data_IF_634062636201
#
_entry.id   IF_634062636201
#
_cell.length_a   1.000
_cell.length_b   1.000
_cell.length_c   1.000
_cell.angle_alpha   90.00
_cell.angle_beta   90.00
_cell.angle_gamma   90.00
#
_symmetry.space_group_name_H-M   'P 1'
#
loop_
_entity.id
_entity.type
_entity.pdbx_description
1 polymer ?
#
# COMPACT_ATOMS: atom_id res chain seq x y z
N UNK A 1 11.67 -12.79 -10.66
CA UNK A 1 12.36 -11.66 -11.30
C UNK A 1 11.95 -9.79 -11.76
N UNK A 2 12.69 -9.07 -10.91
CA UNK A 2 12.30 -7.47 -10.79
C UNK A 2 11.47 -6.96 -12.08
N UNK A 3 10.19 -6.44 -11.70
CA UNK A 3 9.45 -6.08 -13.24
C UNK A 3 10.24 -4.91 -13.35
N UNK A 4 11.08 -3.98 -13.20
CA UNK A 4 11.75 -2.84 -13.36
C UNK A 4 13.04 -3.85 -14.57
N UNK A 5 13.44 -4.43 -14.18
CA UNK A 5 14.38 -5.72 -15.05
C UNK A 5 13.95 -6.05 -16.34
N UNK A 6 12.52 -7.13 -16.24
CA UNK A 6 11.84 -7.02 -17.46
C UNK A 6 11.40 -6.53 -18.22
N UNK A 7 11.11 -5.26 -17.16
CA UNK A 7 10.76 -4.08 -18.52
C UNK A 7 12.17 -3.50 -19.57
N UNK A 8 13.02 -3.37 -18.80
CA UNK A 8 14.34 -2.99 -19.30
C UNK A 8 14.65 -4.05 -20.01
N UNK A 9 14.47 -5.46 -20.31
CA UNK A 9 14.92 -6.51 -21.13
C UNK A 9 14.21 -6.35 -22.23
N UNK A 10 12.07 -6.09 -21.96
CA UNK A 10 11.27 -6.26 -22.92
C UNK A 10 12.16 -4.72 -23.96
N UNK A 11 12.57 -3.42 -23.50
CA UNK A 11 12.72 -2.69 -24.23
C UNK A 11 14.08 -2.78 -24.95
N UNK A 12 15.07 -3.56 -24.90
CA UNK A 12 16.56 -4.03 -25.54
C UNK A 12 15.87 -5.04 -26.70
N UNK A 13 14.66 -5.87 -26.35
CA UNK A 13 14.37 -6.90 -27.39
C UNK A 13 14.19 -6.26 -28.30
N UNK A 14 12.61 -5.31 -27.77
CA UNK A 14 12.11 -4.50 -29.11
C UNK A 14 13.16 -3.62 -30.10
N UNK A 15 14.23 -2.87 -29.69
CA UNK A 15 15.20 -2.13 -30.13
C UNK A 15 15.94 -3.18 -31.03
N UNK A 16 16.64 -4.45 -30.62
CA UNK A 16 17.09 -5.45 -31.32
C UNK A 16 15.84 -5.72 -32.81
N UNK A 17 15.25 -6.11 -32.36
CA UNK A 17 13.81 -6.76 -33.59
C UNK A 17 13.26 -5.18 -34.23
N UNK A 18 13.91 -4.12 -33.99
CA UNK A 18 13.45 -2.86 -34.25
C UNK A 18 11.84 -2.93 -34.40
N UNK A 19 11.06 -3.33 -33.88
CA UNK A 19 9.44 -3.59 -33.06
C UNK A 19 8.93 -2.22 -32.23
N UNK A 20 8.19 -1.58 -32.67
CA UNK A 20 7.79 -0.27 -31.32
C UNK A 20 6.51 -1.00 -30.57
N UNK A 21 7.33 -0.09 -29.51
CA UNK A 21 7.12 -0.78 -28.38
C UNK A 21 6.45 0.51 -27.58
N UNK A 22 5.51 0.44 -27.43
CA UNK A 22 4.57 1.68 -26.25
C UNK A 22 4.62 1.38 -24.83
N UNK A 23 4.85 2.18 -23.99
CA UNK A 23 4.77 1.79 -22.47
C UNK A 23 4.00 3.01 -21.73
N UNK A 24 3.10 2.42 -21.01
CA UNK A 24 2.38 3.25 -20.25
C UNK A 24 2.78 3.24 -18.47
N UNK A 25 3.03 4.37 -18.00
CA UNK A 25 3.13 3.96 -16.18
C UNK A 25 1.87 4.87 -15.36
N UNK A 26 1.30 3.79 -14.51
CA UNK A 26 0.28 4.46 -13.98
C UNK A 26 1.08 4.65 -12.55
N UNK A 27 1.11 6.03 -12.14
CA UNK A 27 1.10 6.36 -10.64
C UNK A 27 -0.18 6.24 -9.80
N UNK A 28 0.04 5.72 -8.57
CA UNK A 28 -1.06 5.80 -8.02
C UNK A 28 -1.09 7.09 -6.13
N UNK A 29 -1.85 7.98 -7.02
CA UNK A 29 -1.64 8.82 -5.46
C UNK A 29 -1.98 8.49 -4.52
N UNK A 30 -1.23 8.22 -3.70
CA UNK A 30 -1.43 8.29 -2.20
C UNK A 30 -2.15 6.47 -2.13
N UNK A 31 -1.13 5.73 -2.93
CA UNK A 31 -2.06 4.08 -3.08
C UNK A 31 -2.14 3.50 -1.22
N UNK A 32 -1.50 4.29 -0.67
CA UNK A 32 -1.69 3.47 0.80
C UNK A 32 -2.50 4.12 1.77
N UNK A 33 -2.82 4.94 1.98
CA UNK A 33 -3.62 5.79 2.50
C UNK A 33 -4.95 6.05 1.95
N UNK A 34 -5.05 5.70 -0.05
CA UNK A 34 -6.25 5.82 -0.27
C UNK A 34 -7.14 4.36 -0.41
N UNK A 35 -6.44 3.35 0.14
CA UNK A 35 -6.84 2.50 0.30
C UNK A 35 -8.33 2.33 1.38
N UNK A 36 -9.20 1.44 1.52
CA UNK A 36 -10.21 1.76 2.19
C UNK A 36 -9.35 0.29 3.42
N UNK A 37 -10.18 0.34 4.70
CA UNK A 37 -9.57 -0.37 5.38
C UNK A 37 -10.72 -1.77 5.66
N UNK A 38 -11.71 -1.29 5.58
CA UNK A 38 -12.91 -2.30 5.33
C UNK A 38 -12.52 -3.56 3.88
N UNK A 39 -12.48 -2.87 2.73
CA UNK A 39 -12.20 -3.54 1.70
C UNK A 39 -10.79 -4.23 2.02
N UNK A 40 -9.84 -3.45 2.54
CA UNK A 40 -8.58 -4.87 3.30
C UNK A 40 -8.95 -6.01 4.29
N UNK A 41 -10.13 -5.41 4.76
CA UNK A 41 -10.39 -6.64 6.21
C UNK A 41 -11.29 -7.69 5.19
N UNK A 42 -12.27 -7.26 4.17
CA UNK A 42 -12.82 -8.25 3.25
C UNK A 42 -12.18 -9.11 2.52
N UNK A 43 -10.80 -8.66 1.69
CA UNK A 43 -9.97 -8.87 1.22
C UNK A 43 -9.00 -10.46 1.74
N UNK A 44 -8.69 -10.04 2.81
CA UNK A 44 -8.16 -11.01 3.88
C UNK A 44 -8.80 -12.15 4.07
N UNK A 45 -9.93 -11.92 4.21
CA UNK A 45 -11.13 -12.52 4.50
C UNK A 45 -11.32 -13.68 2.94
N UNK A 46 -11.64 -12.78 2.05
CA UNK A 46 -11.34 -13.52 0.91
C UNK A 46 -10.48 -14.41 0.68
N UNK A 47 -9.84 -14.11 0.70
CA UNK A 47 -7.79 -14.80 0.65
C UNK A 47 -7.91 -15.76 1.81
N UNK A 48 -8.88 -16.32 2.55
CA UNK A 48 -8.57 -17.55 3.83
C UNK A 48 -7.74 -17.16 4.59
N UNK A 49 -7.12 -15.73 5.28
CA UNK A 49 -6.66 -15.84 6.29
C UNK A 49 -7.09 -15.99 7.27
N UNK A 50 -6.52 -16.58 8.57
CA UNK A 50 -7.23 -16.98 10.00
C UNK A 50 -7.68 -15.92 10.71
N UNK A 51 -9.09 -16.04 10.66
CA UNK A 51 -9.37 -14.98 11.49
C UNK A 51 -9.20 -14.20 12.43
N UNK A 52 -8.25 -14.74 13.63
CA UNK A 52 -7.76 -14.26 14.71
C UNK A 52 -6.89 -13.19 13.82
N UNK A 53 -6.30 -13.05 13.36
CA UNK A 53 -5.16 -11.93 12.87
C UNK A 53 -5.87 -10.74 11.60
N UNK A 54 -7.26 -11.33 11.21
CA UNK A 54 -7.50 -10.08 10.60
C UNK A 54 -8.55 -9.52 12.03
N UNK A 55 -8.78 -9.81 12.86
CA UNK A 55 -9.76 -9.83 14.23
C UNK A 55 -8.57 -8.30 14.60
N UNK A 56 -7.40 -8.82 14.80
CA UNK A 56 -6.17 -7.94 15.57
C UNK A 56 -6.15 -6.97 14.65
N UNK A 57 -5.68 -7.20 13.57
CA UNK A 57 -5.74 -5.87 12.60
C UNK A 57 -6.78 -5.05 12.27
N UNK A 58 -8.06 -5.56 12.43
CA UNK A 58 -9.57 -4.66 12.48
C UNK A 58 -9.10 -3.80 14.14
N UNK A 59 -8.99 -4.60 15.28
CA UNK A 59 -8.57 -3.35 16.43
C UNK A 59 -7.66 -2.63 16.19
N UNK A 60 -6.37 -3.13 15.52
CA UNK A 60 -5.11 -2.18 15.88
C UNK A 60 -5.70 -0.90 14.67
N UNK A 61 -6.61 -0.66 13.74
CA UNK A 61 -6.95 0.00 12.36
C UNK A 61 -8.33 0.72 13.34
N UNK A 62 -9.04 0.73 14.36
CA UNK A 62 -10.47 0.88 14.66
C UNK A 62 -9.76 2.38 15.14
N UNK A 63 -9.08 2.70 16.00
CA UNK A 63 -8.89 3.71 17.12
C UNK A 63 -7.17 3.86 17.10
N UNK A 64 -6.70 4.01 16.71
CA UNK A 64 -5.28 3.82 16.56
C UNK A 64 -5.10 5.28 17.26
N UNK A 65 -3.91 5.55 18.32
CA UNK A 65 -3.78 6.90 19.22
C UNK A 65 -2.24 6.68 19.30
N UNK A 66 -1.88 8.09 19.13
CA UNK A 66 -0.49 8.03 19.14
C UNK A 66 -0.35 9.51 20.68
N UNK A 67 0.65 8.96 21.46
CA UNK A 67 1.09 10.14 22.58
C UNK A 67 1.98 10.67 21.88
N UNK A 68 2.30 11.90 22.13
CA UNK A 68 3.27 12.95 21.72
C UNK A 68 3.60 14.05 22.91
N UNK A 69 4.69 14.39 23.54
CA UNK A 69 5.39 15.79 24.37
C UNK A 69 5.60 16.65 23.70
N UNK A 70 4.51 17.79 23.63
CA UNK A 70 4.63 19.17 22.84
C UNK A 70 5.01 19.84 23.82
N UNK A 71 6.02 20.89 23.91
CA UNK A 71 6.25 21.92 25.04
C UNK A 71 5.94 21.13 26.71
N UNK A 72 6.51 20.38 26.68
CA UNK A 72 6.38 19.88 28.14
C UNK A 72 5.05 19.26 28.50
N UNK A 73 3.98 19.19 27.72
CA UNK A 73 2.22 18.89 27.80
C UNK A 73 2.33 18.20 27.10
N UNK A 74 1.76 16.60 27.60
CA UNK A 74 1.30 15.12 26.97
C UNK A 74 0.08 15.33 25.96
N UNK A 75 -0.09 15.54 24.47
CA UNK A 75 -1.33 15.16 23.43
C UNK A 75 -1.25 13.94 23.25
N UNK A 76 -2.54 13.44 23.62
CA UNK A 76 -2.86 12.50 22.46
C UNK A 76 -3.85 12.69 21.13
N UNK A 77 -3.37 11.88 20.06
CA UNK A 77 -3.61 12.44 18.84
C UNK A 77 -4.29 11.18 18.45
N UNK A 78 -5.47 11.27 17.47
CA UNK A 78 -6.14 10.04 16.79
C UNK A 78 -4.89 10.04 15.57
N UNK A 79 -4.42 8.84 15.19
CA UNK A 79 -3.57 8.85 13.92
C UNK A 79 -5.02 8.46 12.72
N UNK A 80 -4.70 9.46 11.88
CA UNK A 80 -5.63 9.16 10.38
C UNK A 80 -4.80 8.38 9.70
N UNK A 81 -4.99 8.04 8.63
CA UNK A 81 -4.40 8.01 7.38
C UNK A 81 -3.27 9.01 6.91
N UNK A 82 -1.85 8.75 6.57
CA UNK A 82 -0.85 10.05 6.25
C UNK A 82 -1.02 10.87 5.40
N UNK A 83 -0.21 11.25 5.26
CA UNK A 83 0.32 12.28 3.86
C UNK A 83 1.82 12.25 3.42
#
# INVERSE_FOLDING_TARGET
MDHIHTITRLKEVSREYKRPLCLTFIDLKKAFDSVETEAVMEELTNQALPTPYIKILRELYRNFTTKTTLFYKDIIINVKKGV
#
